data_IF_215069116822
#
_entry.id   IF_215069116822
#
_cell.length_a   1.000
_cell.length_b   1.000
_cell.length_c   1.000
_cell.angle_alpha   90.00
_cell.angle_beta   90.00
_cell.angle_gamma   90.00
#
_symmetry.space_group_name_H-M   'P 1'
#
loop_
_entity.id
_entity.type
_entity.pdbx_description
1 polymer ?
#
# COMPACT_ATOMS: atom_id res chain seq x y z
N UNK A 1 8.26 -50.03 -23.68
CA UNK A 1 8.95 -49.54 -22.86
C UNK A 1 8.37 -47.86 -22.45
N UNK A 2 7.57 -47.62 -21.16
CA UNK A 2 7.21 -46.56 -21.16
C UNK A 2 8.30 -45.47 -20.18
N UNK A 3 8.15 -44.53 -20.63
CA UNK A 3 9.23 -43.60 -20.12
C UNK A 3 8.48 -42.69 -19.39
N UNK A 4 8.64 -42.59 -18.14
CA UNK A 4 8.37 -41.88 -16.75
C UNK A 4 8.87 -40.93 -16.98
N UNK A 5 8.24 -39.23 -17.28
CA UNK A 5 8.70 -38.19 -17.00
C UNK A 5 8.67 -37.36 -15.73
N UNK A 6 9.66 -37.09 -14.80
CA UNK A 6 9.66 -36.67 -13.70
C UNK A 6 9.22 -35.50 -13.66
N UNK A 7 7.67 -34.99 -13.25
CA UNK A 7 6.90 -34.00 -12.64
C UNK A 7 8.66 -33.11 -11.12
N UNK A 8 8.93 -32.15 -12.38
CA UNK A 8 9.58 -31.30 -11.23
C UNK A 8 8.72 -30.08 -10.67
N UNK A 9 8.49 -30.90 -9.19
CA UNK A 9 7.67 -29.83 -8.14
C UNK A 9 8.98 -28.71 -8.00
N UNK A 10 8.73 -27.27 -8.71
CA UNK A 10 9.13 -26.12 -8.51
C UNK A 10 8.70 -25.41 -7.27
N UNK A 11 8.88 -25.62 -5.87
CA UNK A 11 8.97 -25.33 -4.42
C UNK A 11 8.87 -23.41 -4.41
N UNK A 12 7.97 -23.03 -4.70
CA UNK A 12 8.05 -21.29 -4.29
C UNK A 12 8.57 -21.36 -2.75
N UNK A 13 9.66 -21.19 -3.08
CA UNK A 13 10.65 -21.14 -1.38
C UNK A 13 9.55 -19.31 -1.19
N UNK A 14 8.81 -18.99 -0.46
CA UNK A 14 8.19 -17.78 0.28
C UNK A 14 9.66 -17.37 1.03
N UNK A 15 10.39 -16.60 0.50
CA UNK A 15 11.36 -15.80 1.76
C UNK A 15 10.69 -14.58 2.52
N UNK A 16 10.14 -15.30 3.59
CA UNK A 16 10.17 -14.26 4.95
C UNK A 16 11.20 -13.41 5.32
N UNK A 17 11.08 -12.46 4.74
CA UNK A 17 11.56 -11.15 5.39
C UNK A 17 12.10 -11.25 6.29
N UNK A 18 13.45 -11.55 7.38
CA UNK A 18 13.77 -11.32 8.48
C UNK A 18 12.81 -10.01 9.06
N UNK A 19 11.88 -9.98 10.44
CA UNK A 19 11.04 -9.29 10.93
C UNK A 19 12.00 -7.71 11.37
N UNK A 20 12.95 -7.82 11.53
CA UNK A 20 14.07 -7.25 12.04
C UNK A 20 14.36 -5.66 11.11
N UNK A 21 14.35 -6.09 9.86
CA UNK A 21 14.55 -5.37 9.23
C UNK A 21 13.63 -3.76 7.82
N UNK A 22 12.11 -4.41 9.06
CA UNK A 22 11.24 -3.42 8.62
C UNK A 22 11.22 -2.28 10.37
N UNK A 23 11.04 -1.00 9.50
CA UNK A 23 10.72 0.21 10.34
C UNK A 23 9.47 -0.51 11.54
N UNK A 24 9.90 0.03 13.25
CA UNK A 24 8.34 -0.59 13.77
C UNK A 24 7.03 0.44 13.35
N UNK A 25 7.05 1.37 12.75
CA UNK A 25 6.46 2.09 12.74
C UNK A 25 5.61 2.07 11.12
N UNK A 26 5.69 0.67 10.51
CA UNK A 26 5.85 -0.40 9.43
C UNK A 26 5.51 -1.79 9.40
N UNK A 27 5.16 -2.10 10.83
CA UNK A 27 5.18 -3.16 11.45
C UNK A 27 4.04 -3.50 11.31
N UNK A 28 3.13 -4.83 10.99
CA UNK A 28 1.95 -5.12 10.91
C UNK A 28 1.53 -6.46 12.15
N UNK A 29 0.08 -6.67 12.49
CA UNK A 29 0.10 -7.96 13.20
C UNK A 29 0.26 -9.09 12.20
N UNK A 30 0.12 -8.64 11.14
CA UNK A 30 -0.52 -9.85 10.09
C UNK A 30 0.81 -10.37 9.23
N UNK A 31 1.97 -9.29 9.60
CA UNK A 31 3.75 -9.35 9.22
C UNK A 31 3.83 -10.27 7.71
N UNK A 32 2.67 -9.63 6.80
CA UNK A 32 2.66 -9.78 5.72
C UNK A 32 2.94 -8.39 4.86
N UNK A 33 4.43 -8.17 4.33
CA UNK A 33 4.81 -7.24 3.71
C UNK A 33 5.33 -7.07 2.23
N UNK A 34 5.16 -6.47 1.68
CA UNK A 34 5.49 -6.19 -0.28
C UNK A 34 6.00 -5.02 -0.06
N UNK A 35 7.30 -4.58 -1.00
CA UNK A 35 7.61 -3.55 -1.92
C UNK A 35 6.60 -3.04 -3.15
N UNK A 36 6.51 -2.23 -3.32
CA UNK A 36 5.66 -1.56 -4.50
C UNK A 36 5.95 -2.35 -5.48
N UNK A 37 6.95 -2.68 -5.97
CA UNK A 37 7.42 -3.42 -6.79
C UNK A 37 7.01 -4.87 -7.05
N UNK A 38 7.46 -5.55 -6.30
CA UNK A 38 6.50 -6.76 -5.57
C UNK A 38 4.70 -6.65 -5.44
N UNK A 39 4.54 -6.21 -5.02
CA UNK A 39 3.23 -5.49 -5.22
C UNK A 39 2.44 -5.80 -6.32
N UNK A 40 3.13 -5.25 -7.40
CA UNK A 40 2.97 -4.69 -8.62
C UNK A 40 3.04 -6.17 -9.34
N UNK A 41 4.17 -6.81 -9.36
CA UNK A 41 4.42 -8.17 -9.88
C UNK A 41 2.91 -9.08 -9.51
N UNK A 42 2.69 -8.77 -7.93
CA UNK A 42 1.49 -10.32 -7.06
C UNK A 42 0.11 -9.76 -7.90
N UNK A 43 -0.20 -8.07 -8.13
CA UNK A 43 -1.14 -8.08 -8.60
C UNK A 43 -1.18 -8.63 -9.98
N UNK A 44 -0.19 -8.47 -10.99
CA UNK A 44 -0.28 -8.44 -12.52
C UNK A 44 -0.39 -10.14 -12.74
N UNK A 45 0.58 -10.84 -11.71
CA UNK A 45 -0.36 -12.05 -12.03
C UNK A 45 -1.49 -12.52 -11.59
N UNK A 46 -2.15 -12.13 -11.02
CA UNK A 46 -3.79 -12.60 -10.26
C UNK A 46 -4.64 -10.90 -10.36
N UNK A 47 -5.03 -9.81 -11.39
CA UNK A 47 -5.41 -9.33 -11.51
C UNK A 47 -7.14 -9.27 -10.69
N UNK A 48 -7.84 -10.53 -11.12
CA UNK A 48 -8.88 -10.87 -10.48
C UNK A 48 -8.98 -11.28 -9.55
N UNK A 49 -7.95 -11.80 -8.05
CA UNK A 49 -7.98 -12.11 -7.15
C UNK A 49 -7.30 -11.14 -6.04
N UNK A 50 -6.42 -10.55 -6.32
CA UNK A 50 -5.62 -9.24 -6.07
C UNK A 50 -6.29 -8.01 -6.14
N UNK A 51 -6.24 -7.65 -4.69
CA UNK A 51 -6.64 -6.12 -5.08
C UNK A 51 -5.71 -4.99 -4.23
N UNK A 52 -5.98 -4.19 -4.49
CA UNK A 52 -5.04 -2.77 -4.35
C UNK A 52 -5.44 -1.75 -3.81
N UNK A 53 -5.50 -1.57 -2.40
CA UNK A 53 -6.38 -0.14 -1.47
C UNK A 53 -5.10 0.77 -1.17
N UNK A 54 -5.27 1.88 -1.64
CA UNK A 54 -5.01 3.23 -1.23
C UNK A 54 -5.35 3.87 -0.41
N UNK A 55 -4.86 4.06 0.71
CA UNK A 55 -5.28 4.49 1.96
C UNK A 55 -4.83 6.17 2.46
N UNK A 56 -4.23 6.59 1.12
CA UNK A 56 -4.32 7.75 1.36
C UNK A 56 -5.23 9.03 1.65
N UNK A 57 -5.37 10.35 1.85
CA UNK A 57 -6.44 11.36 1.41
C UNK A 57 -6.55 11.39 0.41
N UNK A 58 -8.11 11.80 -0.10
CA UNK A 58 -8.60 11.72 -1.32
C UNK A 58 -7.51 12.82 -2.31
N UNK A 59 -7.41 13.82 -1.29
CA UNK A 59 -6.46 14.99 -1.72
C UNK A 59 -5.28 14.65 -2.61
N UNK A 60 -4.47 13.74 -2.02
CA UNK A 60 -2.95 13.05 -2.38
C UNK A 60 -3.27 12.07 -3.53
N UNK A 61 -4.46 11.33 -3.51
CA UNK A 61 -4.57 10.24 -4.24
C UNK A 61 -4.72 10.91 -6.03
N UNK A 62 -6.10 12.16 -6.23
CA UNK A 62 -6.19 12.99 -6.85
C UNK A 62 -4.99 13.83 -7.48
N UNK A 63 -4.20 14.26 -6.51
CA UNK A 63 -3.27 15.59 -7.15
C UNK A 63 -1.90 15.02 -7.24
N UNK A 64 -1.46 14.04 -6.34
CA UNK A 64 -0.06 13.56 -6.70
C UNK A 64 -0.05 12.15 -7.48
N UNK A 65 -1.09 11.77 -8.02
CA UNK A 65 -1.35 10.47 -8.72
C UNK A 65 -1.56 9.15 -8.35
N UNK A 66 -2.04 8.28 -8.59
CA UNK A 66 -2.91 6.93 -8.16
C UNK A 66 -1.93 6.22 -8.87
N UNK A 67 -2.03 4.31 -8.41
CA UNK A 67 -2.03 3.21 -9.64
C UNK A 67 -3.57 2.89 -9.76
N UNK A 68 -3.68 2.76 -11.53
CA UNK A 68 -4.82 2.86 -12.36
C UNK A 68 -5.70 2.19 -11.32
N UNK A 69 -5.85 0.82 -11.02
CA UNK A 69 -6.83 -0.20 -10.33
C UNK A 69 -6.80 0.16 -8.65
N UNK A 70 -6.11 1.17 -8.35
CA UNK A 70 -6.87 1.39 -6.68
C UNK A 70 -7.68 1.73 -6.28
N UNK A 71 -8.05 1.14 -5.22
CA UNK A 71 -9.16 1.74 -4.47
C UNK A 71 -9.07 2.63 -3.55
N UNK A 72 -9.57 3.43 -3.63
CA UNK A 72 -9.09 4.59 -2.53
C UNK A 72 -10.37 4.81 -1.26
N UNK A 73 -9.52 4.64 -0.40
CA UNK A 73 -10.40 4.35 0.65
C UNK A 73 -9.26 5.14 2.12
N UNK A 74 -9.56 6.62 2.32
CA UNK A 74 -8.38 7.35 3.37
C UNK A 74 -9.14 6.51 4.74
N UNK A 75 -7.79 6.54 5.15
CA UNK A 75 -7.73 5.87 7.01
C UNK A 75 -8.07 7.51 7.46
N UNK A 76 -7.57 8.53 6.86
CA UNK A 76 -7.28 9.73 7.64
C UNK A 76 -7.47 10.54 6.54
N UNK A 77 -8.28 11.66 6.82
CA UNK A 77 -8.93 12.89 5.96
C UNK A 77 -7.71 14.14 6.61
N UNK A 78 -7.23 15.06 5.20
CA UNK A 78 -6.82 16.24 5.71
C UNK A 78 -8.29 17.36 6.52
N UNK A 79 -7.48 18.04 7.27
CA UNK A 79 -8.38 19.08 7.99
C UNK A 79 -7.57 20.24 7.67
N UNK A 80 -8.15 21.40 8.17
CA UNK A 80 -7.88 22.71 7.49
C UNK A 80 -6.61 23.48 9.14
N UNK A 81 -6.62 22.63 9.57
CA UNK A 81 -5.68 22.88 10.73
C UNK A 81 -4.09 22.72 10.12
N UNK A 82 -3.15 23.49 10.89
CA UNK A 82 -1.59 23.25 10.82
C UNK A 82 -1.45 23.05 12.47
N UNK A 83 -0.53 21.68 12.41
CA UNK A 83 0.38 21.97 13.75
C UNK A 83 1.37 22.79 14.07
N UNK A 84 0.93 23.83 14.99
CA UNK A 84 2.26 24.95 15.22
C UNK A 84 3.92 24.10 15.39
N UNK A 85 3.96 22.97 16.19
CA UNK A 85 4.87 22.92 15.94
C UNK A 85 6.19 22.02 15.41
N UNK A 86 5.31 20.89 14.40
CA UNK A 86 5.69 20.43 13.08
C UNK A 86 5.50 21.16 11.59
N UNK A 87 4.46 22.05 11.70
CA UNK A 87 4.47 22.90 10.89
C UNK A 87 3.57 21.93 9.50
N UNK A 88 2.78 20.77 9.93
CA UNK A 88 2.03 19.71 8.75
C UNK A 88 0.96 20.08 9.36
N UNK A 89 0.06 19.50 8.19
CA UNK A 89 -1.40 19.88 7.83
C UNK A 89 -1.85 18.58 8.73
N UNK A 90 -3.10 18.82 9.80
CA UNK A 90 -3.67 18.40 10.38
C UNK A 90 -3.86 17.09 9.99
N UNK A 91 -4.64 16.28 10.04
CA UNK A 91 -5.15 14.79 9.84
C UNK A 91 -6.26 14.66 10.75
N UNK A 92 -7.39 14.18 10.64
CA UNK A 92 -8.67 12.99 10.88
C UNK A 92 -8.68 11.85 10.48
N UNK A 93 -8.75 11.58 11.93
CA UNK A 93 -9.33 9.52 11.88
C UNK A 93 -10.75 9.52 10.71
N UNK A 94 -10.32 8.76 9.60
CA UNK A 94 -11.70 8.39 8.95
C UNK A 94 -12.46 6.96 10.24
N UNK A 95 -13.41 7.64 11.07
CA UNK A 95 -14.16 6.72 11.61
C UNK A 95 -15.28 5.60 11.13
N UNK A 96 -15.23 5.68 9.72
CA UNK A 96 -16.13 4.67 8.80
C UNK A 96 -14.72 3.64 8.05
N UNK A 97 -13.25 4.10 8.15
CA UNK A 97 -12.36 3.44 7.07
C UNK A 97 -12.79 1.80 7.34
N UNK A 98 -13.29 1.44 8.31
CA UNK A 98 -13.67 -0.82 8.23
C UNK A 98 -15.15 -0.70 7.34
N UNK A 99 -15.80 0.08 7.98
CA UNK A 99 -17.36 0.17 7.14
C UNK A 99 -17.06 0.30 5.56
N UNK A 100 -16.49 1.14 5.08
CA UNK A 100 -15.94 1.36 3.68
C UNK A 100 -15.50 0.45 3.43
N UNK A 101 -13.92 -0.19 4.07
CA UNK A 101 -13.19 -1.67 3.21
C UNK A 101 -14.38 -2.34 3.00
N UNK A 102 -15.07 -2.90 4.26
CA UNK A 102 -15.85 -4.25 4.20
C UNK A 102 -17.84 -4.25 3.16
N UNK A 103 -17.25 -3.00 2.37
CA UNK A 103 -18.51 -2.79 1.49
C UNK A 103 -17.72 -3.08 -0.02
N UNK A 104 -16.48 -3.09 0.33
CA UNK A 104 -15.58 -2.99 -0.78
C UNK A 104 -14.92 -4.38 -1.41
N UNK A 105 -14.55 -4.89 -0.21
CA UNK A 105 -13.98 -6.08 -0.22
C UNK A 105 -14.49 -7.10 0.97
N UNK A 106 -13.82 -8.54 0.52
CA UNK A 106 -14.43 -9.69 1.07
C UNK A 106 -13.25 -9.56 2.11
N UNK A 107 -13.51 -10.77 3.78
CA UNK A 107 -12.48 -10.62 4.68
C UNK A 107 -11.63 -11.68 4.16
N UNK A 108 -11.92 -12.53 2.49
CA UNK A 108 -10.93 -13.08 2.16
C UNK A 108 -9.96 -13.11 0.75
N UNK A 109 -10.64 -11.65 0.88
CA UNK A 109 -9.92 -11.53 -0.28
C UNK A 109 -8.25 -11.11 -0.26
N UNK A 110 -7.39 -11.46 -1.20
CA UNK A 110 -5.79 -10.73 -0.93
C UNK A 110 -5.90 -9.22 -1.33
N UNK A 111 -5.60 -8.50 -0.16
CA UNK A 111 -5.57 -6.58 -0.24
C UNK A 111 -4.54 -6.41 -0.09
N UNK A 112 -3.36 -5.41 -0.96
CA UNK A 112 -1.99 -4.78 -1.02
C UNK A 112 -2.34 -3.21 -0.64
N UNK A 113 -1.85 -3.33 0.36
CA UNK A 113 -2.46 -1.75 1.28
C UNK A 113 -1.23 -0.67 1.04
N UNK A 114 -1.00 0.36 0.23
CA UNK A 114 -0.48 1.45 0.13
C UNK A 114 -1.22 2.79 0.43
N UNK A 115 -0.33 3.74 1.01
CA UNK A 115 -0.26 5.01 1.34
C UNK A 115 1.02 5.28 0.90
N UNK A 116 1.15 6.98 1.09
CA UNK A 116 2.61 7.50 0.99
C UNK A 116 4.04 6.87 1.26
N UNK A 117 4.45 6.15 2.51
CA UNK A 117 5.35 5.42 2.54
C UNK A 117 5.38 4.32 3.69
N UNK A 118 4.41 3.63 3.92
CA UNK A 118 4.40 2.23 4.65
C UNK A 118 3.35 2.52 6.13
N UNK A 119 3.50 3.76 6.49
CA UNK A 119 3.38 3.88 8.28
C UNK A 119 1.63 4.05 8.40
N UNK A 120 1.06 4.59 7.35
CA UNK A 120 -0.59 4.40 7.51
C UNK A 120 -1.21 3.08 7.15
N UNK A 121 -0.59 2.70 5.80
CA UNK A 121 -0.78 1.34 5.21
C UNK A 121 -0.76 0.34 6.83
N UNK A 122 0.26 0.38 7.12
CA UNK A 122 0.39 -0.71 8.31
C UNK A 122 -0.71 -0.59 9.37
N UNK A 123 -1.02 0.97 10.24
CA UNK A 123 -2.27 1.36 10.88
C UNK A 123 -3.64 0.66 9.97
N UNK A 124 -3.62 0.65 9.08
CA UNK A 124 -5.36 0.05 8.25
C UNK A 124 -4.70 -0.94 8.16
N UNK A 125 -4.02 -1.72 7.74
CA UNK A 125 -3.41 -3.43 8.05
C UNK A 125 -3.61 -4.03 9.51
N UNK A 126 -3.34 -3.16 10.60
CA UNK A 126 -3.53 -3.73 12.00
C UNK A 126 -5.40 -3.62 12.38
N UNK A 127 -6.24 -2.81 11.90
CA UNK A 127 -7.53 -2.26 12.15
C UNK A 127 -8.33 -2.99 11.09
N UNK A 128 -7.92 -3.70 9.69
CA UNK A 128 -8.14 -4.76 9.09
C UNK A 128 -8.36 -6.11 9.39
N UNK A 129 -7.30 -6.25 9.82
CA UNK A 129 -6.67 -7.67 11.13
C UNK A 129 -7.51 -7.69 12.14
N UNK A 130 -7.71 -6.43 12.80
CA UNK A 130 -9.12 -6.83 14.19
C UNK A 130 -10.32 -7.06 13.40
N UNK A 131 -10.59 -6.65 12.23
CA UNK A 131 -12.02 -6.99 11.40
C UNK A 131 -12.09 -7.90 10.96
N UNK A 132 -11.10 -9.14 10.78
CA UNK A 132 -10.83 -10.14 10.19
C UNK A 132 -10.62 -10.30 9.28
N UNK A 133 -9.94 -9.35 8.67
CA UNK A 133 -9.38 -9.79 7.25
C UNK A 133 -7.30 -10.57 7.25
N UNK A 134 -7.58 -11.75 7.07
CA UNK A 134 -6.04 -12.52 6.88
C UNK A 134 -5.56 -12.34 5.90
N UNK A 135 -5.35 -11.63 4.63
CA UNK A 135 -4.78 -11.91 3.63
C UNK A 135 -4.10 -10.33 2.70
N UNK A 136 -4.13 -9.50 4.23
CA UNK A 136 -3.62 -8.29 4.17
C UNK A 136 -1.77 -7.46 3.97
N UNK A 137 -1.94 -7.34 2.91
CA UNK A 137 -0.63 -6.83 2.82
C UNK A 137 -0.26 -5.64 2.97
N UNK A 138 1.39 -5.07 4.00
CA UNK A 138 1.74 -3.57 3.89
C UNK A 138 2.52 -3.75 2.56
N UNK A 139 2.46 -2.73 1.66
CA UNK A 139 3.37 -1.97 0.31
C UNK A 139 4.38 -1.13 1.60
N UNK A 140 5.34 -1.31 2.18
CA UNK A 140 5.87 -0.76 2.68
C UNK A 140 6.74 0.32 2.67
N UNK A 141 7.04 0.42 1.20
CA UNK A 141 7.59 1.99 0.24
C UNK A 141 6.28 2.59 0.25
N UNK A 142 4.55 2.13 0.06
CA UNK A 142 3.53 2.88 -0.39
C UNK A 142 3.67 3.64 -2.15
N UNK A 143 3.20 4.19 -2.20
CA UNK A 143 2.86 4.85 -3.58
C UNK A 143 3.77 6.27 -4.07
N UNK A 144 4.92 7.12 -2.89
CA UNK A 144 5.89 7.80 -3.13
C UNK A 144 6.92 7.06 -2.88
N UNK A 145 7.43 6.60 -1.94
CA UNK A 145 8.54 5.94 -1.39
C UNK A 145 9.20 6.85 -0.37
N UNK A 146 10.76 6.44 -0.04
CA UNK A 146 11.06 7.39 1.19
C UNK A 146 12.10 8.20 0.45
N UNK A 147 12.09 9.67 1.48
CA UNK A 147 12.80 10.65 1.35
C UNK A 147 14.40 10.50 0.28
N UNK A 148 15.28 10.67 -0.50
CA UNK A 148 16.43 10.31 -0.75
C UNK A 148 17.05 12.01 0.54
N UNK A 149 17.81 11.08 1.49
CA UNK A 149 18.71 11.82 2.64
C UNK A 149 20.39 11.97 2.04
N UNK A 150 20.48 12.41 1.69
CA UNK A 150 22.10 13.48 0.53
C UNK A 150 21.71 14.41 0.87
N UNK A 151 22.65 15.37 1.70
CA UNK A 151 23.10 16.56 1.61
C UNK A 151 23.44 17.30 0.83
N UNK A 152 24.35 16.66 -0.10
CA UNK A 152 25.06 17.34 -1.49
C UNK A 152 24.31 17.08 -2.29
N UNK A 153 23.07 16.38 -2.14
CA UNK A 153 22.06 16.10 -3.60
C UNK A 153 20.97 17.25 -3.94
N UNK A 154 20.89 17.83 -4.76
CA UNK A 154 19.68 19.33 -5.15
C UNK A 154 18.80 18.34 -5.28
N UNK A 155 18.73 16.65 -5.01
CA UNK A 155 17.30 16.07 -4.72
C UNK A 155 16.69 15.94 -3.31
N UNK A 156 18.05 16.50 -2.42
CA UNK A 156 17.69 15.96 -0.89
C UNK A 156 16.47 16.07 -0.64
N UNK A 157 15.79 14.89 0.11
CA UNK A 157 14.51 15.61 0.93
C UNK A 157 13.47 14.98 -0.50
N UNK A 158 13.46 14.82 -1.48
CA UNK A 158 12.49 14.43 -2.82
C UNK A 158 12.37 12.99 -2.57
N UNK A 159 11.11 12.28 -3.16
CA UNK A 159 10.69 10.88 -2.63
C UNK A 159 11.11 10.21 -4.08
N UNK A 160 12.13 9.78 -3.99
CA UNK A 160 12.61 9.10 -5.60
C UNK A 160 13.51 7.46 -5.04
N UNK A 161 13.64 7.49 -4.34
CA UNK A 161 14.34 5.84 -4.02
C UNK A 161 13.41 4.72 -4.68
N UNK A 162 12.12 5.27 -4.02
CA UNK A 162 11.15 3.35 -3.72
C UNK A 162 10.07 4.14 -3.83
N UNK A 163 9.35 3.29 -3.81
CA UNK A 163 7.73 3.66 -4.08
C UNK A 163 7.19 3.10 -5.23
N UNK A 164 5.54 3.35 -5.23
CA UNK A 164 5.07 2.15 -6.43
C UNK A 164 5.31 3.30 -8.04
N UNK A 165 5.42 4.71 -7.73
CA UNK A 165 5.45 5.56 -8.53
C UNK A 165 7.06 5.77 -9.08
N UNK A 166 7.88 5.20 -8.54
CA UNK A 166 9.13 5.13 -8.80
C UNK A 166 9.54 4.07 -9.27
N UNK A 167 8.70 2.71 -8.98
CA UNK A 167 9.18 1.37 -9.22
C UNK A 167 8.73 0.85 -10.93
N UNK A 168 8.36 1.54 -11.98
CA UNK A 168 8.20 1.44 -12.96
C UNK A 168 6.82 0.72 -12.94
N UNK A 169 6.19 0.61 -12.10
CA UNK A 169 4.75 0.31 -12.17
C UNK A 169 3.37 1.08 -12.65
N UNK A 170 2.38 0.93 -13.52
CA UNK A 170 1.81 1.72 -13.76
C UNK A 170 1.14 2.91 -12.83
N UNK A 171 1.08 4.33 -12.91
CA UNK A 171 0.31 4.84 -12.20
C UNK A 171 -0.82 6.50 -13.26
N UNK A 172 -1.55 7.04 -12.59
CA UNK A 172 -2.39 8.62 -13.30
C UNK A 172 -2.63 9.14 -12.44
N UNK A 173 -2.68 10.26 -13.02
CA UNK A 173 -3.64 11.34 -12.74
C UNK A 173 -5.90 11.05 -13.14
N UNK A 174 -5.96 10.04 -14.24
CA UNK A 174 -7.68 9.85 -14.45
C UNK A 174 -7.95 8.75 -13.27
N UNK A 175 -9.20 10.30 -12.89
CA UNK A 175 -9.61 9.29 -12.13
C UNK A 175 -11.01 8.51 -12.45
N UNK A 176 -10.98 7.40 -12.25
CA UNK A 176 -12.58 7.09 -12.01
C UNK A 176 -13.25 6.89 -10.87
N UNK A 177 -14.37 7.48 -10.85
CA UNK A 177 -15.50 7.49 -10.19
C UNK A 177 -16.09 6.32 -9.52
N UNK A 178 -15.84 4.84 -9.33
CA UNK A 178 -15.77 3.83 -9.02
C UNK A 178 -14.48 3.24 -7.44
N UNK A 179 -13.32 4.21 -7.67
CA UNK A 179 -12.25 3.40 -7.66
C UNK A 179 -11.63 4.77 -6.63
N UNK A 180 -12.18 5.96 -6.75
CA UNK A 180 -11.70 7.66 -6.23
C UNK A 180 -12.83 7.29 -4.86
N UNK A 181 -12.35 7.28 -3.73
CA UNK A 181 -13.19 7.78 -2.42
C UNK A 181 -13.95 9.42 -3.16
N UNK A 182 -15.08 9.51 -3.04
CA UNK A 182 -16.17 10.55 -2.98
C UNK A 182 -17.43 10.08 -1.90
N UNK A 183 -17.26 10.52 -0.76
CA UNK A 183 -18.89 10.62 0.71
C UNK A 183 -19.82 10.62 -0.11
#
# INVERSE_FOLDING_TARGET
MRILIPFLVIGFVSVAWADSSIPTKKQTSLKLYVNARQAWEKWSANPGTTNILDVRTPAEYIFIGHAPMAVNIPIKFLNNTLNPMTLKPGMQSNENFIADVKKKFKKTDTILVMCRSGSRSAAAVNLMAKAGFQKVYNIIDGFEGDSLKDSDSYQNGKRIINGWRNSGAPWTYKLERKLAYFP
#
